data_IF_978414936018
#
_entry.id   IF_978414936018
#
_cell.length_a   1.000
_cell.length_b   1.000
_cell.length_c   1.000
_cell.angle_alpha   90.00
_cell.angle_beta   90.00
_cell.angle_gamma   90.00
#
_symmetry.space_group_name_H-M   'P 1'
#
loop_
_entity.id
_entity.type
_entity.pdbx_description
1 polymer ?
#
# COMPACT_ATOMS: atom_id res chain seq x y z
N UNK A 1 -25.66 -12.00 3.53
CA UNK A 1 -24.97 -10.51 4.32
C UNK A 1 -24.70 -9.48 3.55
N UNK A 2 -24.79 -8.31 4.36
CA UNK A 2 -24.50 -7.17 3.75
C UNK A 2 -23.25 -6.60 3.97
N UNK A 3 -22.35 -6.39 3.30
CA UNK A 3 -21.23 -5.73 3.33
C UNK A 3 -21.20 -4.77 3.72
N UNK A 4 -20.37 -4.22 4.64
CA UNK A 4 -19.98 -2.92 4.63
C UNK A 4 -19.41 -1.93 3.84
N UNK A 5 -20.37 -0.95 3.47
CA UNK A 5 -19.03 -0.01 2.11
C UNK A 5 -18.70 0.93 2.78
N UNK A 6 -17.38 0.87 2.01
CA UNK A 6 -16.52 1.59 2.61
C UNK A 6 -16.57 3.37 2.16
N UNK A 7 -16.26 3.32 3.31
CA UNK A 7 -16.34 5.52 3.15
C UNK A 7 -14.94 6.37 3.14
N UNK A 8 -15.09 7.23 2.55
CA UNK A 8 -13.59 8.07 2.49
C UNK A 8 -13.11 8.10 3.89
N UNK A 9 -13.62 8.30 5.22
CA UNK A 9 -13.04 8.39 6.63
C UNK A 9 -12.62 6.46 6.40
N UNK A 10 -12.47 5.32 6.02
CA UNK A 10 -12.21 4.16 5.98
C UNK A 10 -10.82 3.88 5.14
N UNK A 11 -10.91 5.09 4.02
CA UNK A 11 -9.89 5.00 3.37
C UNK A 11 -8.48 6.13 4.13
N UNK A 12 -9.09 6.93 4.64
CA UNK A 12 -8.07 7.78 5.19
C UNK A 12 -7.29 7.01 6.71
N UNK A 13 -8.36 6.48 7.18
CA UNK A 13 -7.72 5.52 8.85
C UNK A 13 -6.75 4.43 7.93
N UNK A 14 -6.73 4.10 6.71
CA UNK A 14 -5.76 3.13 6.30
C UNK A 14 -4.54 3.25 5.27
N UNK A 15 -5.05 4.93 4.90
CA UNK A 15 -3.03 5.79 4.39
C UNK A 15 -3.01 5.84 5.50
N UNK A 16 -3.52 6.98 6.24
CA UNK A 16 -2.73 6.78 8.12
C UNK A 16 -1.96 6.12 8.46
N UNK A 17 -2.56 4.79 8.69
CA UNK A 17 -1.80 3.35 9.34
C UNK A 17 -0.73 3.29 8.46
N UNK A 18 -0.59 3.15 7.33
CA UNK A 18 0.18 3.02 6.08
C UNK A 18 1.42 4.09 6.60
N UNK A 19 1.02 5.15 6.69
CA UNK A 19 2.45 6.20 6.69
C UNK A 19 2.81 6.02 8.03
N UNK A 20 1.99 6.02 8.95
CA UNK A 20 2.48 5.32 10.25
C UNK A 20 3.24 4.71 10.23
N UNK A 21 3.05 3.15 9.53
CA UNK A 21 3.77 2.01 9.49
C UNK A 21 5.67 2.37 8.99
N UNK A 22 5.19 3.02 7.70
CA UNK A 22 6.82 3.59 6.83
C UNK A 22 7.30 4.52 8.06
N UNK A 23 7.26 4.97 8.68
CA UNK A 23 7.61 6.13 9.41
C UNK A 23 8.40 5.06 10.68
N UNK A 24 8.02 4.14 11.41
CA UNK A 24 8.12 3.31 12.25
C UNK A 24 9.31 2.49 11.89
N UNK A 25 9.07 2.09 10.31
CA UNK A 25 10.04 1.19 9.97
C UNK A 25 11.62 1.83 9.65
N UNK A 26 11.14 3.33 8.90
CA UNK A 26 12.19 4.19 8.72
C UNK A 26 12.83 4.47 10.22
N UNK A 27 12.30 4.78 11.35
CA UNK A 27 13.11 4.88 12.75
C UNK A 27 13.84 3.51 12.67
N UNK A 28 13.55 2.39 12.29
CA UNK A 28 14.29 1.08 12.38
C UNK A 28 15.22 1.21 11.95
N UNK A 29 15.31 1.27 10.32
CA UNK A 29 15.98 1.56 9.56
C UNK A 29 16.98 2.49 9.86
N UNK A 30 16.85 3.60 10.53
CA UNK A 30 17.71 4.88 10.75
C UNK A 30 18.90 4.01 11.58
N UNK A 31 18.31 3.38 12.73
CA UNK A 31 19.34 2.79 13.90
C UNK A 31 19.93 1.79 13.18
N UNK A 32 19.90 1.36 11.90
CA UNK A 32 20.82 -0.08 11.82
C UNK A 32 22.54 0.60 11.18
N UNK A 33 22.93 0.36 11.88
CA UNK A 33 24.65 0.46 11.47
C UNK A 33 24.80 0.34 9.66
N UNK A 34 25.56 0.81 9.09
CA UNK A 34 25.93 1.17 7.67
C UNK A 34 26.20 -0.08 7.06
N UNK A 35 26.89 -0.92 7.90
CA UNK A 35 27.77 -2.48 7.13
C UNK A 35 26.07 -3.43 6.88
N UNK A 36 24.96 -3.19 7.60
CA UNK A 36 23.56 -4.17 7.39
C UNK A 36 22.98 -3.76 6.09
N UNK A 37 23.32 -2.42 5.31
CA UNK A 37 23.43 -2.53 3.99
C UNK A 37 23.62 -2.96 2.62
N UNK A 38 23.49 -3.31 2.09
CA UNK A 38 23.60 -4.12 0.62
C UNK A 38 24.72 -3.12 0.48
N UNK A 39 26.18 -3.01 -0.97
CA UNK A 39 26.90 -2.56 -1.16
C UNK A 39 26.52 -1.90 -2.63
N UNK A 40 25.27 -2.67 -3.02
CA UNK A 40 24.57 -2.78 -3.97
C UNK A 40 23.78 -1.21 -3.79
N UNK A 41 23.31 -0.99 -3.01
CA UNK A 41 22.06 -0.16 -2.18
C UNK A 41 22.77 0.28 -1.75
N UNK A 42 22.80 2.27 -1.99
CA UNK A 42 22.89 2.63 -0.93
C UNK A 42 22.06 3.35 0.21
N UNK A 43 22.60 3.53 1.18
CA UNK A 43 21.55 3.98 2.50
C UNK A 43 20.76 4.61 2.26
N UNK A 44 21.57 6.08 1.64
CA UNK A 44 20.31 7.16 1.07
C UNK A 44 19.47 6.93 0.28
N UNK A 45 19.34 5.69 -0.64
CA UNK A 45 18.22 5.00 -1.58
C UNK A 45 17.01 4.51 -0.79
N UNK A 46 17.41 3.70 0.30
CA UNK A 46 16.34 3.32 1.33
C UNK A 46 16.15 4.47 2.14
N UNK A 47 16.50 5.19 2.39
CA UNK A 47 15.72 6.54 3.02
C UNK A 47 15.30 7.20 2.26
N UNK A 48 15.27 7.87 1.29
CA UNK A 48 14.46 8.25 0.06
C UNK A 48 13.03 7.57 -0.51
N UNK A 49 13.51 6.39 -0.75
CA UNK A 49 12.40 4.98 -1.06
C UNK A 49 11.03 5.38 0.10
N UNK A 50 11.88 5.55 1.19
CA UNK A 50 10.22 5.63 2.50
C UNK A 50 9.87 7.45 2.06
N UNK A 51 10.76 8.19 2.28
CA UNK A 51 10.19 9.52 2.11
C UNK A 51 9.65 9.18 0.85
N UNK A 52 9.77 9.23 0.09
CA UNK A 52 8.84 9.39 -1.43
C UNK A 52 7.57 8.18 -1.29
N UNK A 53 7.19 7.01 -0.93
CA UNK A 53 6.16 6.97 -0.19
C UNK A 53 5.12 7.57 0.41
N UNK A 54 5.68 8.00 1.50
CA UNK A 54 5.42 8.85 2.51
C UNK A 54 4.75 10.31 1.87
N UNK A 55 5.54 10.90 0.70
CA UNK A 55 4.91 12.14 0.50
C UNK A 55 3.97 11.74 -0.16
N UNK A 56 3.78 10.59 -1.21
CA UNK A 56 2.53 10.36 -2.16
C UNK A 56 1.83 9.87 -1.31
N UNK A 57 1.83 9.11 -0.32
CA UNK A 57 0.39 8.67 0.67
C UNK A 57 -0.17 10.28 1.33
N UNK A 58 0.30 11.27 1.57
CA UNK A 58 -0.11 12.58 2.12
C UNK A 58 -0.71 12.90 0.71
N UNK A 59 0.17 12.84 -0.56
CA UNK A 59 -0.72 13.29 -2.05
C UNK A 59 -2.49 13.09 -1.70
N UNK A 60 -2.31 11.39 -1.93
CA UNK A 60 -3.32 10.50 -1.78
C UNK A 60 -4.10 10.81 -0.81
N UNK A 61 -4.21 11.11 0.59
CA UNK A 61 -4.68 11.78 1.98
C UNK A 61 -5.35 13.06 1.19
N UNK A 62 -4.67 14.05 0.48
CA UNK A 62 -5.19 15.34 0.40
C UNK A 62 -6.14 15.06 -0.65
N UNK A 63 -6.60 14.15 -1.17
CA UNK A 63 -8.08 13.60 -2.14
C UNK A 63 -8.64 12.61 -2.05
N UNK A 64 -8.63 12.31 -0.79
CA UNK A 64 -9.78 11.12 -0.18
C UNK A 64 -11.13 11.55 -0.32
N UNK A 65 -11.06 13.07 0.27
CA UNK A 65 -13.04 12.63 0.17
C UNK A 65 -13.46 13.51 -1.40
N UNK A 66 -12.39 13.13 -2.53
CA UNK A 66 -12.71 13.20 -4.25
C UNK A 66 -13.47 11.88 -4.35
N UNK A 67 -13.06 10.92 -3.37
CA UNK A 67 -13.25 9.51 -4.02
C UNK A 67 -15.01 9.24 -4.09
N UNK A 68 -15.15 8.90 -5.65
CA UNK A 68 -16.63 8.43 -6.20
C UNK A 68 -17.14 7.24 -5.14
N UNK A 69 -18.62 7.55 -4.86
CA UNK A 69 -19.25 6.08 -4.52
C UNK A 69 -19.13 5.00 -5.05
N UNK A 70 -19.06 5.12 -6.81
CA UNK A 70 -18.67 4.17 -7.42
C UNK A 70 -17.42 3.35 -6.76
N UNK A 71 -16.25 4.18 -6.68
CA UNK A 71 -15.23 3.75 -6.55
C UNK A 71 -14.63 2.96 -5.56
N UNK A 72 -15.90 3.64 -4.27
CA UNK A 72 -15.98 2.72 -2.34
C UNK A 72 -16.37 1.32 -2.71
N UNK A 73 -17.01 1.67 -3.86
CA UNK A 73 -18.35 -0.17 -3.82
C UNK A 73 -17.52 -0.66 -4.58
N UNK A 74 -16.84 -0.55 -5.43
CA UNK A 74 -15.82 -1.26 -6.08
C UNK A 74 -14.72 -1.97 -5.69
N UNK A 75 -14.24 -1.08 -4.34
CA UNK A 75 -13.20 -1.55 -3.37
C UNK A 75 -13.67 -1.85 -2.49
N UNK A 76 -15.09 -1.79 -2.02
CA UNK A 76 -15.54 -2.40 -0.96
C UNK A 76 -15.64 -4.21 -1.49
N UNK A 77 -16.12 -4.49 -3.10
CA UNK A 77 -16.10 -5.40 -3.31
C UNK A 77 -14.75 -6.50 -3.65
N UNK A 78 -13.89 -5.88 -3.88
CA UNK A 78 -12.61 -6.12 -3.83
C UNK A 78 -11.76 -6.54 -2.57
N UNK A 79 -12.26 -5.79 -1.25
CA UNK A 79 -12.12 -6.20 -0.18
C UNK A 79 -12.31 -7.26 0.29
N UNK A 80 -13.94 -7.28 0.33
CA UNK A 80 -14.87 -8.56 0.33
C UNK A 80 -14.25 -10.08 -0.19
N UNK A 81 -13.93 -10.09 -1.47
CA UNK A 81 -13.85 -11.13 -2.40
C UNK A 81 -12.21 -11.72 -2.64
N UNK A 82 -11.15 -11.21 -2.44
CA UNK A 82 -9.80 -10.85 -2.70
C UNK A 82 -9.13 -11.34 -1.29
N UNK A 83 -8.02 -11.92 -1.22
CA UNK A 83 -7.00 -12.54 -0.23
C UNK A 83 -6.57 -10.93 0.36
N UNK A 84 -6.28 -10.57 1.86
CA UNK A 84 -5.65 -9.11 1.28
C UNK A 84 -4.38 -9.28 1.29
N UNK A 85 -3.63 -10.12 0.99
CA UNK A 85 -1.97 -10.23 0.74
C UNK A 85 -1.92 -10.32 -0.85
N UNK A 86 -3.18 -10.52 -1.36
CA UNK A 86 -2.83 -10.56 -2.89
C UNK A 86 -3.35 -8.68 -3.35
N UNK A 87 -4.64 -8.47 -2.67
CA UNK A 87 -4.63 -6.80 -2.88
C UNK A 87 -3.19 -6.12 -2.08
N UNK A 88 -2.78 -6.48 -1.48
CA UNK A 88 -1.73 -5.63 -1.11
C UNK A 88 -0.34 -5.49 -1.56
N UNK A 89 0.05 -7.17 -2.46
CA UNK A 89 1.03 -6.96 -3.57
C UNK A 89 0.67 -6.11 -4.63
N UNK A 90 -0.43 -6.39 -5.26
CA UNK A 90 -0.60 -4.92 -6.43
C UNK A 90 -0.50 -3.70 -6.14
N UNK A 91 -1.21 -3.73 -4.41
CA UNK A 91 -1.07 -2.12 -4.22
C UNK A 91 0.28 -1.77 -4.06
N UNK A 92 1.20 -2.27 -3.39
CA UNK A 92 2.48 -2.21 -3.24
C UNK A 92 3.56 -2.31 -4.89
N UNK A 93 2.86 -2.92 -5.64
CA UNK A 93 3.44 -2.56 -7.45
C UNK A 93 3.02 -1.38 -7.82
N UNK A 94 1.91 -1.05 -7.83
CA UNK A 94 1.65 0.27 -7.54
C UNK A 94 2.06 1.22 -7.10
N UNK A 95 2.67 1.38 -5.85
CA UNK A 95 3.32 2.39 -5.43
C UNK A 95 4.44 2.48 -5.52
N UNK A 96 5.46 1.22 -6.39
CA UNK A 96 6.68 1.17 -6.62
C UNK A 96 6.60 1.55 -8.07
N UNK A 97 5.46 1.56 -9.06
CA UNK A 97 5.82 1.79 -10.06
C UNK A 97 5.48 3.61 -9.97
N UNK A 98 5.17 4.08 -9.04
CA UNK A 98 4.61 5.74 -8.84
C UNK A 98 6.01 6.04 -8.32
N UNK A 99 6.49 5.64 -7.48
CA UNK A 99 7.90 6.75 -6.93
C UNK A 99 8.65 6.38 -7.62
N UNK A 100 9.13 4.84 -8.54
CA UNK A 100 10.05 5.22 -8.85
C UNK A 100 10.20 5.89 -10.94
N UNK A 101 8.55 6.41 -10.85
CA UNK A 101 8.44 7.20 -11.86
C UNK A 101 8.17 6.24 -13.18
N UNK A 102 8.00 4.68 -13.03
CA UNK A 102 7.34 4.13 -14.05
C UNK A 102 6.21 3.68 -14.36
N UNK A 103 5.38 4.22 -13.43
CA UNK A 103 4.25 4.36 -13.91
C UNK A 103 3.66 5.00 -14.88
N UNK A 104 2.91 4.43 -15.96
CA UNK A 104 2.25 5.06 -17.43
C UNK A 104 1.05 5.89 -17.15
N UNK A 105 0.14 5.22 -15.99
CA UNK A 105 -0.56 5.73 -15.64
C UNK A 105 -1.21 7.30 -14.57
N UNK A 106 -1.50 7.99 -14.94
CA UNK A 106 -1.87 9.03 -13.66
C UNK A 106 -2.29 9.09 -12.73
N UNK A 107 -1.37 8.53 -11.80
CA UNK A 107 -2.36 7.89 -10.43
C UNK A 107 -2.11 9.08 -9.10
N UNK A 108 -2.14 10.20 -9.55
CA UNK A 108 -1.82 11.78 -8.91
C UNK A 108 -2.90 11.59 -7.28
N UNK A 109 -4.00 11.28 -7.57
CA UNK A 109 -5.23 11.35 -7.00
C UNK A 109 -5.65 10.06 -6.06
N UNK A 110 -6.21 9.84 -5.40
CA UNK A 110 -6.70 8.65 -4.60
C UNK A 110 -7.86 8.02 -5.25
N UNK A 111 -8.74 8.72 -5.85
CA UNK A 111 -9.79 8.25 -6.95
C UNK A 111 -9.12 7.40 -8.14
N UNK A 112 -7.64 7.80 -8.56
CA UNK A 112 -7.06 7.49 -9.70
C UNK A 112 -6.16 6.29 -9.16
N UNK A 113 -5.84 6.45 -8.15
CA UNK A 113 -4.99 5.31 -7.58
C UNK A 113 -5.79 3.73 -7.26
N UNK A 114 -6.62 4.31 -6.43
CA UNK A 114 -7.45 3.33 -6.15
C UNK A 114 -8.34 2.44 -7.73
N UNK A 115 -8.72 3.65 -8.72
CA UNK A 115 -9.27 3.31 -10.09
C UNK A 115 -8.07 2.12 -10.84
N UNK A 116 -6.84 2.24 -10.14
CA UNK A 116 -5.78 1.77 -11.36
C UNK A 116 -5.77 0.07 -10.42
N UNK A 117 -6.35 0.24 -9.05
CA UNK A 117 -5.75 -0.67 -8.28
C UNK A 117 -6.78 -1.57 -8.88
N UNK A 118 -8.51 -1.43 -8.61
CA UNK A 118 -9.71 -1.90 -9.27
C UNK A 118 -9.16 -2.61 -10.47
N UNK A 119 -8.70 -2.11 -11.69
CA UNK A 119 -8.75 -2.59 -13.21
C UNK A 119 -7.60 -3.40 -12.80
N UNK A 120 -6.25 -3.84 -11.71
CA UNK A 120 -5.77 -4.24 -11.68
C UNK A 120 -6.03 -6.24 -11.19
N UNK A 121 -6.73 -5.59 -10.32
CA UNK A 121 -7.81 -6.79 -9.38
C UNK A 121 -8.85 -7.25 -10.30
N UNK A 122 -9.47 -6.69 -11.10
CA UNK A 122 -10.59 -7.15 -12.27
C UNK A 122 -9.70 -7.99 -13.31
N UNK A 123 -8.56 -8.11 -13.35
CA UNK A 123 -8.01 -9.34 -13.97
C UNK A 123 -7.31 -10.01 -13.50
N UNK A 124 -7.58 -10.65 -12.33
CA UNK A 124 -6.94 -11.48 -11.33
C UNK A 124 -8.34 -12.36 -11.08
N UNK A 125 -7.92 -13.96 -11.10
CA UNK A 125 -8.77 -14.72 -10.67
C UNK A 125 -9.15 -14.68 -9.43
N UNK A 126 -10.35 -14.52 -9.36
CA UNK A 126 -10.98 -14.67 -8.01
C UNK A 126 -11.24 -16.00 -7.16
N UNK A 127 -10.47 -15.88 -5.89
CA UNK A 127 -10.47 -17.19 -5.38
C UNK A 127 -11.46 -16.70 -4.14
N UNK A 128 -12.64 -17.64 -3.81
CA UNK A 128 -13.53 -17.24 -3.13
C UNK A 128 -13.49 -17.24 -1.82
N UNK A 129 -12.97 -15.83 -1.24
CA UNK A 129 -12.70 -15.15 0.30
C UNK A 129 -13.97 -14.50 0.47
N UNK A 130 -14.75 -14.87 1.62
CA UNK A 130 -16.01 -14.30 1.97
C UNK A 130 -15.88 -13.88 3.05
N UNK A 131 -14.78 -12.12 3.12
CA UNK A 131 -14.42 -11.67 4.19
C UNK A 131 -15.94 -11.03 4.24
N UNK A 132 -16.37 -10.95 5.53
CA UNK A 132 -17.49 -10.32 5.91
C UNK A 132 -17.69 -9.03 6.45
N UNK A 133 -16.15 -8.80 6.75
CA UNK A 133 -16.43 -6.97 6.40
C UNK A 133 -14.90 -6.20 6.03
N UNK A 134 -15.68 -5.47 5.03
CA UNK A 134 -14.46 -4.64 3.93
C UNK A 134 -13.94 -3.86 4.35
N UNK A 135 -14.09 -2.75 5.79
CA UNK A 135 -13.03 -2.53 6.16
C UNK A 135 -12.01 -2.96 6.89
N UNK A 136 -12.07 -4.03 7.64
CA UNK A 136 -11.11 -4.92 8.71
C UNK A 136 -10.20 -5.45 7.41
N UNK A 137 -10.93 -6.24 6.65
CA UNK A 137 -10.16 -6.72 5.00
C UNK A 137 -9.19 -5.70 4.52
N UNK A 138 -9.49 -4.16 4.52
CA UNK A 138 -8.66 -3.36 4.05
C UNK A 138 -7.23 -3.12 5.02
N UNK A 139 -7.44 -3.04 6.54
CA UNK A 139 -6.69 -3.19 7.06
C UNK A 139 -5.39 -4.19 7.28
N UNK A 140 -5.81 -5.23 6.61
CA UNK A 140 -4.98 -6.38 6.85
C UNK A 140 -4.51 -6.29 5.24
N UNK A 141 -4.21 -5.20 3.85
CA UNK A 141 -3.96 -5.37 2.76
C UNK A 141 -2.45 -5.65 2.78
N UNK A 142 -1.80 -4.41 3.84
CA UNK A 142 -0.08 -4.22 3.96
C UNK A 142 -0.41 -4.70 5.70
N UNK A 143 1.52 -4.86 5.38
CA UNK A 143 1.38 -5.81 6.88
C UNK A 143 2.24 -4.63 8.01
N UNK A 144 1.89 -4.47 8.60
CA UNK A 144 2.43 -3.43 9.98
C UNK A 144 3.65 -3.17 10.42
N UNK A 145 4.27 -4.46 10.34
CA UNK A 145 5.83 -4.64 10.46
C UNK A 145 6.48 -4.09 9.50
N UNK A 146 6.10 -4.59 8.04
CA UNK A 146 7.34 -4.51 6.90
C UNK A 146 6.21 -3.84 5.82
N UNK A 147 5.48 -2.76 6.04
CA UNK A 147 4.68 -2.07 5.37
C UNK A 147 5.08 -1.53 3.41
N UNK A 148 6.28 -2.05 3.11
CA UNK A 148 6.42 -1.72 2.14
C UNK A 148 7.80 -2.97 1.68
N UNK A 149 7.44 -4.45 2.54
CA UNK A 149 7.95 -5.51 2.39
C UNK A 149 9.41 -5.23 1.70
N UNK A 150 10.41 -4.16 2.47
CA UNK A 150 11.70 -3.97 1.89
C UNK A 150 12.67 -4.94 2.56
N UNK A 151 12.33 -5.70 4.00
CA UNK A 151 12.85 -6.58 4.71
C UNK A 151 12.32 -8.18 4.15
N UNK A 152 12.12 -8.18 3.33
CA UNK A 152 11.89 -9.07 2.17
C UNK A 152 12.54 -9.03 0.77
N UNK A 153 13.40 -7.89 0.54
CA UNK A 153 14.39 -7.73 -0.76
C UNK A 153 15.07 -8.63 -0.33
N UNK A 154 15.83 -9.56 -1.20
CA UNK A 154 16.92 -10.39 -0.89
C UNK A 154 17.87 -9.64 -1.22
N UNK A 155 17.93 -8.45 -1.60
CA UNK A 155 18.74 -7.49 -1.86
C UNK A 155 19.06 -6.68 0.09
N UNK A 156 17.84 -6.32 0.44
CA UNK A 156 18.21 -6.04 1.70
C UNK A 156 18.30 -7.55 3.05
N UNK A 157 19.48 -6.81 3.53
CA UNK A 157 20.05 -8.18 4.53
C UNK A 157 19.90 -7.78 5.77
N UNK A 158 19.12 -6.99 6.50
CA UNK A 158 18.66 -6.52 7.75
C UNK A 158 17.52 -7.42 8.05
N UNK A 159 16.45 -7.69 7.04
CA UNK A 159 15.54 -8.86 7.38
C UNK A 159 15.64 -10.09 8.13
N UNK A 160 16.65 -10.19 8.19
CA UNK A 160 17.05 -11.79 8.67
C UNK A 160 17.48 -11.70 10.03
N UNK A 161 16.03 -11.88 10.81
CA UNK A 161 16.40 -12.38 12.17
C UNK A 161 15.76 -13.31 12.69
#
# INVERSE_FOLDING_TARGET
>A
MLTKILTPKDIKTFLNRLAAAIERDQVNVDALPRERFSIAYNDSMWRSWRQDHRDYIEKLLSTVEAIPPVVLKQLTEIAAAYEPELVGGAMLELFAEVVSGSSAEDVGSAERFFGALIKEMSGQRKRIYHHVNAPESVMQWLEPADPLRIARDPECQYGSH
#
